data_IF_470043379058
#
_entry.id   IF_470043379058
#
_cell.length_a   1.000
_cell.length_b   1.000
_cell.length_c   1.000
_cell.angle_alpha   90.00
_cell.angle_beta   90.00
_cell.angle_gamma   90.00
#
_symmetry.space_group_name_H-M   'P 1'
#
loop_
_entity.id
_entity.type
_entity.pdbx_description
1 polymer ?
#
# COMPACT_ATOMS: atom_id res chain seq x y z
N UNK A 1 11.09 4.97 35.27
CA UNK A 1 10.16 4.43 34.77
C UNK A 1 9.29 4.26 33.24
N UNK A 2 9.16 5.77 32.79
CA UNK A 2 9.05 5.92 31.34
C UNK A 2 9.55 5.10 30.40
N UNK A 3 10.89 4.95 30.44
CA UNK A 3 11.60 3.61 29.50
C UNK A 3 10.82 1.96 29.55
N UNK A 4 10.64 1.51 30.44
CA UNK A 4 10.36 0.35 30.22
C UNK A 4 8.82 0.41 29.72
N UNK A 5 7.67 1.14 30.04
CA UNK A 5 6.67 1.54 29.40
C UNK A 5 6.85 1.29 28.14
N UNK A 6 7.75 2.30 27.63
CA UNK A 6 8.19 2.49 25.87
C UNK A 6 8.19 0.85 25.51
N UNK A 7 9.46 0.53 26.11
CA UNK A 7 9.93 -0.96 25.48
C UNK A 7 8.82 -2.24 25.36
N UNK A 8 8.23 -2.06 26.40
CA UNK A 8 6.83 -2.92 26.21
C UNK A 8 5.92 -2.67 25.25
N UNK A 9 5.67 -1.37 25.02
CA UNK A 9 5.11 -0.71 23.78
C UNK A 9 5.36 -1.40 23.09
N UNK A 10 6.36 -1.23 22.57
CA UNK A 10 7.26 -1.27 20.98
C UNK A 10 7.27 -2.73 21.17
N UNK A 11 7.81 -3.43 22.12
CA UNK A 11 7.47 -4.92 21.76
C UNK A 11 6.07 -5.72 21.36
N UNK A 12 4.90 -5.33 21.84
CA UNK A 12 4.08 -4.92 21.60
C UNK A 12 3.56 -5.07 20.07
N UNK A 13 4.07 -3.84 19.66
CA UNK A 13 3.57 -3.60 18.38
C UNK A 13 4.60 -4.18 17.64
N UNK A 14 5.46 -4.45 17.70
CA UNK A 14 6.30 -5.40 16.70
C UNK A 14 5.75 -6.44 16.44
N UNK A 15 5.08 -7.14 17.47
CA UNK A 15 4.96 -8.60 16.91
C UNK A 15 3.20 -8.31 16.58
N UNK A 16 2.61 -7.49 16.30
CA UNK A 16 1.55 -7.41 15.81
C UNK A 16 1.62 -6.69 14.73
N UNK A 17 2.45 -6.35 14.63
CA UNK A 17 2.85 -5.90 12.82
C UNK A 17 3.23 -6.97 12.49
N UNK A 18 3.78 -7.77 12.74
CA UNK A 18 4.27 -9.07 12.36
C UNK A 18 3.09 -10.34 12.03
N UNK A 19 2.25 -10.49 12.98
CA UNK A 19 1.34 -11.21 12.83
C UNK A 19 0.26 -10.38 11.31
N UNK A 20 0.07 -9.04 11.48
CA UNK A 20 -0.68 -8.27 10.70
C UNK A 20 0.11 -8.41 9.20
N UNK A 21 1.10 -8.24 9.00
CA UNK A 21 2.10 -8.64 8.05
C UNK A 21 2.11 -10.16 7.46
N UNK A 22 2.17 -11.01 8.17
CA UNK A 22 1.96 -12.56 7.69
C UNK A 22 0.59 -12.95 6.93
N UNK A 23 -0.39 -12.55 7.51
CA UNK A 23 -1.34 -12.47 6.91
C UNK A 23 -2.35 -11.63 5.92
N UNK A 24 -1.91 -10.90 6.02
CA UNK A 24 -1.39 -10.02 4.33
C UNK A 24 -1.04 -10.50 3.31
N UNK A 25 0.07 -11.13 3.49
CA UNK A 25 0.99 -12.15 2.74
C UNK A 25 0.06 -13.56 2.37
N UNK A 26 -0.23 -14.11 3.31
CA UNK A 26 -1.05 -15.56 3.29
C UNK A 26 -2.10 -14.93 2.40
N UNK A 27 -3.14 -13.80 2.72
CA UNK A 27 -4.24 -13.65 1.73
C UNK A 27 -3.80 -13.60 0.57
N UNK A 28 -3.07 -12.80 0.05
CA UNK A 28 -2.49 -12.08 -1.44
C UNK A 28 -1.79 -13.75 -1.93
N UNK A 29 -1.42 -14.84 -0.95
CA UNK A 29 -0.76 -15.57 -1.84
C UNK A 29 -1.65 -16.29 -2.27
N UNK A 30 -3.02 -16.82 -1.54
CA UNK A 30 -3.88 -17.55 -2.14
C UNK A 30 -4.78 -17.15 -3.29
N UNK A 31 -4.79 -15.71 -3.62
CA UNK A 31 -5.37 -14.60 -4.72
C UNK A 31 -4.35 -15.16 -5.40
N UNK A 32 -2.78 -15.11 -5.79
CA UNK A 32 -1.69 -15.30 -7.05
C UNK A 32 -1.76 -16.49 -7.95
N UNK A 33 -2.09 -17.83 -6.50
CA UNK A 33 -2.16 -19.40 -6.65
C UNK A 33 -2.93 -19.89 -7.36
N UNK A 34 -4.77 -19.61 -6.92
CA UNK A 34 -5.92 -20.02 -6.57
C UNK A 34 -7.01 -19.30 -7.53
N UNK A 35 -6.51 -17.74 -8.17
CA UNK A 35 -7.79 -16.88 -8.92
C UNK A 35 -7.21 -16.72 -10.26
N UNK A 36 -8.15 -17.12 -11.41
CA UNK A 36 -7.48 -16.53 -12.79
C UNK A 36 -7.44 -14.48 -12.72
N UNK A 37 -6.56 -14.20 -13.52
CA UNK A 37 -6.20 -13.12 -13.60
C UNK A 37 -7.59 -12.32 -14.12
N UNK A 38 -8.73 -12.98 -14.70
CA UNK A 38 -9.94 -12.17 -14.70
C UNK A 38 -10.45 -11.62 -13.65
N UNK A 39 -10.40 -12.86 -12.33
CA UNK A 39 -11.42 -12.86 -11.62
C UNK A 39 -10.62 -11.35 -10.52
N UNK A 40 -9.60 -11.53 -10.39
CA UNK A 40 -8.60 -10.56 -10.19
C UNK A 40 -9.03 -9.38 -10.30
N UNK A 41 -9.60 -9.21 -12.04
CA UNK A 41 -9.69 -7.99 -12.53
C UNK A 41 -11.19 -7.65 -12.06
N UNK A 42 -11.98 -8.78 -11.79
CA UNK A 42 -13.48 -8.66 -11.56
C UNK A 42 -13.64 -7.91 -10.19
N UNK A 43 -12.67 -8.37 -8.69
CA UNK A 43 -12.63 -7.64 -7.93
C UNK A 43 -11.82 -6.61 -7.66
N UNK A 44 -11.72 -6.21 -9.08
CA UNK A 44 -10.80 -4.65 -9.00
C UNK A 44 -8.96 -4.44 -8.60
N UNK A 45 -8.32 -5.66 -8.56
CA UNK A 45 -7.41 -5.37 -8.04
C UNK A 45 -6.11 -5.60 -9.22
N UNK A 46 -6.81 -6.02 -10.47
CA UNK A 46 -5.69 -6.24 -11.69
C UNK A 46 -6.20 -5.32 -12.68
N UNK A 47 -5.63 -5.15 -13.35
CA UNK A 47 -5.83 -4.13 -14.87
C UNK A 47 -5.15 -5.41 -15.94
N UNK A 48 -5.94 -5.75 -16.64
CA UNK A 48 -5.31 -6.32 -17.83
C UNK A 48 -5.35 -5.78 -18.89
N UNK A 49 -4.32 -5.74 -20.11
CA UNK A 49 -4.39 -5.33 -21.36
C UNK A 49 -4.21 -3.71 -21.52
N UNK A 50 -3.26 -3.31 -20.73
CA UNK A 50 -2.99 -2.17 -20.54
C UNK A 50 -1.88 -1.85 -21.91
N UNK A 51 -1.85 -0.51 -22.27
CA UNK A 51 -0.66 -0.13 -23.40
C UNK A 51 -0.01 1.32 -22.73
N UNK A 52 0.75 1.01 -23.35
CA UNK A 52 1.76 2.62 -23.04
C UNK A 52 1.44 3.82 -23.99
N UNK A 53 0.40 4.92 -23.02
CA UNK A 53 0.36 5.94 -23.72
C UNK A 53 1.35 6.96 -23.38
N UNK A 54 1.89 7.28 -22.29
CA UNK A 54 3.30 8.20 -22.31
C UNK A 54 4.37 7.71 -21.37
N UNK A 55 5.82 8.41 -21.76
CA UNK A 55 6.61 7.95 -20.92
C UNK A 55 7.25 9.00 -20.12
N UNK A 56 7.82 9.55 -19.36
CA UNK A 56 8.33 10.67 -18.83
C UNK A 56 8.93 10.78 -17.64
N UNK A 57 10.11 11.26 -17.17
CA UNK A 57 11.28 11.81 -15.96
C UNK A 57 10.47 12.32 -14.77
N UNK A 58 10.34 11.88 -13.50
CA UNK A 58 9.32 12.54 -12.83
C UNK A 58 10.52 13.29 -11.63
N UNK A 59 10.19 13.28 -10.29
CA UNK A 59 10.53 13.82 -9.47
C UNK A 59 11.39 12.33 -9.10
N UNK A 60 12.99 12.70 -8.40
CA UNK A 60 13.60 12.02 -7.56
C UNK A 60 14.09 10.97 -9.19
N UNK A 61 14.43 11.28 -10.23
CA UNK A 61 14.61 10.56 -11.15
C UNK A 61 13.87 9.69 -11.82
N UNK A 62 12.74 9.47 -11.11
CA UNK A 62 11.69 8.46 -11.38
C UNK A 62 10.80 8.30 -12.82
N UNK A 63 10.85 6.77 -13.23
CA UNK A 63 10.44 6.86 -14.86
C UNK A 63 8.68 6.89 -14.30
N UNK A 64 8.08 7.85 -14.94
CA UNK A 64 6.65 8.38 -15.14
C UNK A 64 6.20 7.14 -16.16
N UNK A 65 4.96 6.30 -15.67
CA UNK A 65 4.75 5.82 -17.26
C UNK A 65 3.12 5.76 -16.82
N UNK A 66 2.66 6.31 -18.24
CA UNK A 66 0.80 6.26 -18.35
C UNK A 66 0.84 4.95 -19.35
N UNK A 67 -0.09 4.27 -18.28
CA UNK A 67 -1.33 3.04 -19.19
C UNK A 67 -2.40 3.54 -19.55
N UNK A 68 -3.39 3.08 -20.43
CA UNK A 68 -4.29 3.12 -20.77
C UNK A 68 -4.70 1.71 -21.34
N UNK A 69 -6.60 1.49 -21.31
CA UNK A 69 -6.69 0.74 -22.09
C UNK A 69 -6.34 0.62 -23.61
N UNK A 70 -5.84 -0.74 -24.08
CA UNK A 70 -5.98 -1.14 -25.49
C UNK A 70 -6.84 -0.68 -26.07
N UNK A 71 -6.83 0.00 -27.51
CA UNK A 71 -8.09 0.57 -28.26
C UNK A 71 -8.84 -0.94 -28.58
N UNK A 72 -9.15 -2.17 -28.02
CA UNK A 72 -9.81 -2.75 -29.29
C UNK A 72 -11.31 -3.13 -28.35
N UNK A 73 -11.96 -2.23 -28.69
CA UNK A 73 -13.58 -2.80 -28.64
C UNK A 73 -13.91 -2.02 -27.44
N UNK A 74 -15.33 -0.66 -27.54
CA UNK A 74 -15.89 -0.07 -26.85
C UNK A 74 -15.51 0.44 -25.65
N UNK A 75 -14.39 0.11 -24.82
CA UNK A 75 -14.03 0.54 -23.41
C UNK A 75 -13.25 1.45 -23.57
N UNK A 76 -13.86 3.14 -23.73
CA UNK A 76 -12.62 3.97 -23.43
C UNK A 76 -12.14 4.10 -21.94
N UNK A 77 -12.77 3.47 -20.77
CA UNK A 77 -12.40 3.97 -19.69
C UNK A 77 -12.03 2.72 -18.90
N UNK A 78 -10.66 2.60 -17.83
CA UNK A 78 -10.82 1.42 -17.26
C UNK A 78 -11.44 0.49 -16.12
N UNK A 79 -11.59 -0.75 -16.38
CA UNK A 79 -12.45 -1.38 -15.68
C UNK A 79 -12.55 -1.01 -14.09
N UNK A 80 -13.88 -1.34 -13.32
CA UNK A 80 -14.00 -0.88 -12.44
C UNK A 80 -13.08 -1.02 -11.41
N UNK A 81 -11.96 -0.09 -10.65
CA UNK A 81 -11.11 -1.42 -9.82
C UNK A 81 -10.60 -0.43 -8.21
N UNK A 82 -9.84 -0.76 -7.53
CA UNK A 82 -10.03 -0.34 -6.15
C UNK A 82 -8.49 0.44 -6.00
N UNK A 83 -8.00 0.13 -7.16
CA UNK A 83 -6.36 1.04 -7.07
C UNK A 83 -6.40 2.64 -5.99
N UNK A 84 -5.69 2.94 -5.38
CA UNK A 84 -5.46 4.74 -5.33
C UNK A 84 -4.12 4.79 -5.09
N UNK A 85 -3.68 6.42 -5.15
CA UNK A 85 -2.72 6.83 -5.65
C UNK A 85 -1.66 6.41 -4.04
N UNK A 86 -0.81 5.79 -4.52
CA UNK A 86 0.16 5.15 -3.01
C UNK A 86 0.41 3.68 -3.32
N UNK A 87 -0.94 3.32 -3.92
CA UNK A 87 -0.60 1.82 -4.22
C UNK A 87 0.81 1.32 -4.71
N UNK A 88 1.16 -0.14 -4.18
CA UNK A 88 2.51 -0.61 -4.81
C UNK A 88 2.06 -1.68 -6.08
N UNK A 89 1.92 -1.28 -6.53
CA UNK A 89 2.02 -2.09 -7.95
C UNK A 89 2.67 -2.93 -8.99
N UNK A 90 2.97 -4.32 -9.32
CA UNK A 90 3.51 -4.76 -10.00
C UNK A 90 2.96 -4.52 -11.81
N UNK A 91 4.07 -4.29 -12.43
CA UNK A 91 3.93 -4.47 -13.85
C UNK A 91 4.42 -5.98 -13.91
N UNK A 92 3.64 -6.50 -15.27
CA UNK A 92 4.27 -7.79 -15.87
C UNK A 92 3.49 -7.60 -17.30
N UNK A 93 4.26 -8.37 -18.10
CA UNK A 93 3.89 -8.56 -19.57
C UNK A 93 3.81 -10.38 -19.60
N UNK A 94 3.89 -10.64 -20.73
CA UNK A 94 3.41 -12.24 -21.02
C UNK A 94 4.39 -13.27 -20.87
N UNK A 95 6.06 -12.02 -19.95
CA UNK A 95 6.85 -13.35 -19.71
C UNK A 95 7.45 -13.17 -18.31
N UNK A 96 6.73 -12.30 -17.40
CA UNK A 96 6.83 -12.68 -15.94
C UNK A 96 6.50 -11.05 -15.60
N UNK A 97 6.87 -10.91 -14.30
CA UNK A 97 6.82 -9.54 -13.49
C UNK A 97 7.83 -8.75 -14.15
N UNK A 98 7.89 -7.51 -14.85
CA UNK A 98 9.08 -6.64 -15.04
C UNK A 98 9.52 -5.92 -14.10
N UNK A 99 8.75 -4.62 -13.48
CA UNK A 99 9.11 -4.22 -12.29
C UNK A 99 8.04 -4.06 -11.20
N UNK A 100 8.53 -3.55 -10.17
CA UNK A 100 7.48 -2.50 -9.58
C UNK A 100 7.56 -1.28 -9.11
N UNK A 101 6.37 -0.80 -9.00
CA UNK A 101 5.99 0.78 -9.09
C UNK A 101 5.13 1.30 -7.95
N UNK A 102 5.02 2.37 -7.53
CA UNK A 102 4.12 2.87 -7.15
C UNK A 102 2.76 4.23 -7.84
N UNK A 103 1.94 3.84 -7.74
CA UNK A 103 0.57 4.48 -8.30
C UNK A 103 0.78 5.83 -7.98
N UNK A 104 0.71 7.27 -8.58
CA UNK A 104 0.85 8.02 -8.68
C UNK A 104 -0.42 9.09 -8.74
N UNK A 105 -1.07 8.29 -10.38
CA UNK A 105 -1.99 8.79 -10.52
C UNK A 105 -3.39 7.79 -11.33
N UNK A 106 -4.64 7.72 -10.52
CA UNK A 106 -5.77 7.32 -11.58
C UNK A 106 -6.27 8.16 -12.23
N UNK A 107 -6.83 8.02 -13.22
CA UNK A 107 -8.10 8.73 -14.21
C UNK A 107 -9.20 7.72 -14.49
N UNK A 108 -10.17 8.36 -14.95
CA UNK A 108 -11.27 7.23 -15.89
C UNK A 108 -11.09 6.34 -16.71
N UNK A 109 -9.18 6.63 -17.74
CA UNK A 109 -8.61 6.31 -18.49
C UNK A 109 -8.17 6.00 -18.98
N UNK A 110 -6.96 6.65 -17.54
CA UNK A 110 -5.77 6.27 -17.81
C UNK A 110 -5.08 5.56 -16.47
N UNK A 111 -3.94 5.10 -15.88
CA UNK A 111 -3.40 5.47 -14.73
C UNK A 111 -1.58 5.38 -14.91
N UNK A 112 -1.17 5.90 -13.97
CA UNK A 112 0.35 6.61 -13.77
C UNK A 112 0.94 5.70 -13.07
N UNK A 113 2.19 5.01 -13.07
CA UNK A 113 2.86 4.62 -12.28
C UNK A 113 4.51 5.01 -12.15
N UNK A 114 4.96 5.23 -10.87
CA UNK A 114 6.63 5.66 -10.99
C UNK A 114 7.37 4.53 -10.60
N UNK A 115 7.96 4.62 -11.36
CA UNK A 115 9.38 3.22 -11.50
C UNK A 115 10.59 3.77 -11.32
N UNK A 116 11.47 3.26 -10.10
CA UNK A 116 13.02 3.68 -10.14
C UNK A 116 13.86 3.57 -10.75
N UNK A 117 14.27 4.26 -11.49
CA UNK A 117 15.41 4.22 -12.68
C UNK A 117 16.40 3.49 -11.64
N UNK A 118 17.04 3.52 -10.46
CA UNK A 118 17.98 2.76 -9.88
C UNK A 118 18.34 1.52 -9.92
N UNK A 119 17.06 0.76 -10.48
CA UNK A 119 16.80 -0.99 -10.44
C UNK A 119 16.69 -1.08 -11.68
N UNK A 120 15.36 -0.06 -12.49
CA UNK A 120 15.18 -0.65 -13.23
C UNK A 120 15.69 -0.06 -14.91
N UNK A 121 16.77 0.19 -15.02
CA UNK A 121 17.75 0.83 -15.97
C UNK A 121 17.62 0.17 -17.53
N UNK A 122 16.80 -0.90 -17.41
CA UNK A 122 16.71 -1.54 -18.97
C UNK A 122 14.92 -1.98 -18.61
N UNK A 123 14.11 -0.93 -17.92
CA UNK A 123 12.40 -1.00 -18.78
C UNK A 123 12.02 0.04 -19.58
N UNK A 124 12.26 -1.01 -21.16
CA UNK A 124 11.91 -0.14 -22.65
C UNK A 124 10.81 -0.91 -22.54
N UNK A 125 9.36 -0.02 -22.39
CA UNK A 125 7.79 -0.30 -22.35
C UNK A 125 7.88 0.21 -23.58
N UNK A 126 7.63 -0.77 -24.57
CA UNK A 126 6.83 -0.74 -25.92
C UNK A 126 5.20 0.03 -25.86
N UNK A 127 5.32 0.57 -27.15
CA UNK A 127 3.68 1.01 -27.27
C UNK A 127 2.71 -0.45 -27.68
N UNK A 128 3.62 -0.93 -28.41
CA UNK A 128 2.69 -2.06 -28.86
C UNK A 128 2.32 -3.43 -28.29
N UNK A 129 2.97 -3.49 -27.23
CA UNK A 129 2.98 -4.43 -26.33
C UNK A 129 2.02 -4.29 -25.10
N UNK A 130 1.32 -5.69 -24.66
CA UNK A 130 0.14 -5.74 -24.00
C UNK A 130 1.02 -5.88 -22.55
N UNK A 131 0.29 -4.82 -21.25
CA UNK A 131 0.65 -4.87 -19.74
C UNK A 131 -0.62 -5.69 -19.22
N UNK A 132 -0.21 -5.88 -18.13
CA UNK A 132 -0.96 -6.12 -17.09
C UNK A 132 -0.20 -5.64 -15.05
N UNK A 133 -0.95 -4.41 -14.48
CA UNK A 133 -0.55 -3.98 -13.43
C UNK A 133 -1.72 -5.27 -12.71
N UNK A 134 -0.71 -5.19 -11.72
CA UNK A 134 -1.65 -5.85 -9.76
C UNK A 134 -1.05 -5.39 -8.95
N UNK A 135 -2.09 -5.30 -7.90
CA UNK A 135 -1.80 -4.25 -7.02
C UNK A 135 -0.84 -5.23 -5.91
N UNK A 136 -0.12 -5.14 -5.14
CA UNK A 136 0.76 -6.09 -4.42
C UNK A 136 0.87 -5.28 -3.03
N UNK A 137 1.37 -6.21 -2.26
CA UNK A 137 2.05 -6.18 -1.05
C UNK A 137 2.55 -4.81 -0.28
N UNK A 138 2.20 -3.90 0.35
CA UNK A 138 2.57 -2.90 0.93
C UNK A 138 3.55 -3.26 2.27
N UNK A 139 4.40 -3.78 1.77
CA UNK A 139 5.57 -4.27 2.33
C UNK A 139 6.34 -3.11 2.69
N UNK A 140 6.00 -1.31 2.37
CA UNK A 140 6.90 -0.12 2.64
C UNK A 140 5.82 0.60 3.53
N UNK A 141 4.95 -0.14 3.60
CA UNK A 141 4.08 0.22 5.40
C UNK A 141 4.89 -0.54 6.42
N UNK A 142 4.26 -1.78 6.63
CA UNK A 142 5.59 -2.36 6.87
C UNK A 142 6.54 -2.10 7.66
N UNK A 143 7.89 -2.05 6.71
CA UNK A 143 9.37 -1.56 6.74
C UNK A 143 9.00 -0.33 7.20
N UNK A 144 8.04 0.88 7.11
CA UNK A 144 8.01 2.43 7.49
C UNK A 144 7.73 1.88 9.28
N UNK A 145 6.71 1.78 9.33
CA UNK A 145 6.11 1.09 10.65
C UNK A 145 7.78 0.35 11.68
N UNK A 146 7.93 -0.54 11.54
CA UNK A 146 9.23 -1.08 12.15
C UNK A 146 10.17 -0.15 12.24
N UNK A 147 10.48 0.73 11.23
CA UNK A 147 11.72 1.62 11.72
C UNK A 147 11.21 2.65 12.46
N UNK A 148 10.04 3.34 12.51
CA UNK A 148 9.68 3.84 13.42
C UNK A 148 9.65 3.51 14.60
N UNK A 149 9.05 2.24 14.62
CA UNK A 149 8.91 1.57 15.88
C UNK A 149 10.83 1.10 16.26
N UNK A 150 11.48 1.09 15.96
CA UNK A 150 12.94 1.19 16.66
C UNK A 150 13.30 2.54 16.30
N UNK A 151 12.90 3.62 15.95
CA UNK A 151 13.26 4.82 16.48
C UNK A 151 12.86 5.02 17.96
N UNK A 152 11.60 5.10 17.71
CA UNK A 152 11.02 4.96 19.38
C UNK A 152 11.77 4.07 20.39
N UNK A 153 12.61 3.29 20.38
CA UNK A 153 13.16 2.11 21.27
C UNK A 153 14.24 2.75 21.43
N UNK A 154 15.08 3.69 20.65
CA UNK A 154 15.92 4.44 20.65
C UNK A 154 16.35 5.92 20.72
N UNK A 155 14.97 6.78 21.24
CA UNK A 155 15.08 7.84 21.45
C UNK A 155 15.48 7.90 22.89
N UNK A 156 16.70 8.86 23.45
CA UNK A 156 16.63 9.47 24.46
C UNK A 156 15.31 9.97 25.57
N UNK A 157 14.88 9.55 26.78
CA UNK A 157 13.77 9.40 27.06
C UNK A 157 13.38 11.22 27.63
N UNK A 158 13.66 12.19 26.59
CA UNK A 158 13.34 13.89 26.93
C UNK A 158 12.27 14.08 26.00
N UNK A 159 11.17 13.39 26.34
CA UNK A 159 9.69 13.68 26.06
C UNK A 159 9.38 15.04 26.02
N UNK A 160 9.32 16.85 25.49
CA UNK A 160 8.63 17.73 26.12
C UNK A 160 7.62 17.80 26.73
N UNK A 161 7.71 18.50 27.92
CA UNK A 161 6.79 18.64 29.39
C UNK A 161 5.09 18.78 28.18
N UNK A 162 4.43 17.92 28.41
CA UNK A 162 3.28 17.97 28.70
C UNK A 162 2.66 16.77 27.15
N UNK A 163 3.76 15.73 26.98
CA UNK A 163 3.61 14.74 26.50
C UNK A 163 3.57 13.39 27.10
N UNK A 164 1.66 13.40 26.99
CA UNK A 164 1.35 12.27 27.64
C UNK A 164 1.34 10.79 26.64
N UNK A 165 2.34 10.01 26.91
CA UNK A 165 1.92 8.65 26.27
C UNK A 165 0.53 8.02 26.05
N UNK A 166 0.06 8.10 25.53
CA UNK A 166 -1.24 7.17 25.18
C UNK A 166 -1.22 5.83 25.13
N UNK A 167 -0.50 5.15 26.11
CA UNK A 167 0.20 3.69 25.94
C UNK A 167 -1.18 2.85 26.80
N UNK A 168 -2.02 3.23 25.70
CA UNK A 168 -3.28 2.42 26.20
C UNK A 168 -3.32 0.70 25.92
N UNK A 169 -2.57 0.01 26.81
CA UNK A 169 -3.33 -1.55 27.06
C UNK A 169 -4.08 -1.85 27.90
N UNK A 170 -5.20 -1.73 27.37
CA UNK A 170 -6.50 -2.93 28.28
C UNK A 170 -6.05 -4.34 28.25
N UNK A 171 -5.31 -4.30 29.15
CA UNK A 171 -5.34 -5.66 29.68
C UNK A 171 -6.59 -6.07 29.99
N UNK A 172 -7.07 -6.73 28.98
CA UNK A 172 -8.34 -7.81 29.07
C UNK A 172 -9.71 -6.91 29.06
N UNK A 173 -10.04 -7.65 27.73
CA UNK A 173 -11.14 -7.16 27.28
C UNK A 173 -11.57 -8.26 26.44
N UNK A 174 -12.08 -9.60 26.23
CA UNK A 174 -13.14 -9.93 25.82
C UNK A 174 -13.75 -10.14 24.41
N UNK A 175 -13.24 -10.71 23.16
CA UNK A 175 -14.06 -10.51 22.31
C UNK A 175 -15.98 -9.83 22.40
N UNK A 176 -16.15 -8.53 21.65
CA UNK A 176 -17.61 -8.69 20.80
C UNK A 176 -17.87 -8.00 20.15
N UNK A 177 -18.97 -7.97 19.03
CA UNK A 177 -18.57 -6.79 18.03
C UNK A 177 -19.75 -5.66 18.43
N UNK A 178 -19.18 -5.02 17.74
CA UNK A 178 -20.14 -3.61 17.38
C UNK A 178 -20.20 -2.58 18.73
N UNK A 179 -19.42 -1.90 19.21
CA UNK A 179 -19.67 -0.51 19.48
C UNK A 179 -19.87 0.46 18.81
N UNK A 180 -21.25 0.92 18.72
CA UNK A 180 -21.52 2.43 18.90
C UNK A 180 -20.98 3.84 19.27
N UNK A 181 -20.12 4.61 18.04
CA UNK A 181 -19.57 5.86 18.55
C UNK A 181 -21.20 6.92 18.88
N UNK A 182 -20.81 7.09 20.24
CA UNK A 182 -21.57 8.28 20.63
C UNK A 182 -21.17 9.37 21.45
N UNK A 183 -20.79 10.17 20.88
CA UNK A 183 -20.20 11.95 21.40
C UNK A 183 -21.26 12.28 22.25
N UNK A 184 -20.48 12.74 23.70
CA UNK A 184 -21.46 13.54 24.74
C UNK A 184 -20.51 14.55 24.73
N UNK A 185 -20.75 15.60 24.17
CA UNK A 185 -20.01 17.25 24.31
C UNK A 185 -20.37 17.73 25.78
N UNK A 186 -19.50 17.32 26.54
CA UNK A 186 -19.67 18.48 28.01
C UNK A 186 -18.75 19.53 27.90
N UNK A 187 -20.12 20.96 27.14
CA UNK A 187 -19.80 22.30 27.82
C UNK A 187 -19.97 22.47 29.03
N UNK A 188 -18.70 22.88 29.60
CA UNK A 188 -18.31 23.40 30.60
C UNK A 188 -18.64 24.99 30.91
N UNK A 189 -19.79 25.44 31.48
CA UNK A 189 -19.91 27.26 31.56
C UNK A 189 -18.86 27.84 32.28
N UNK A 190 -18.97 29.17 31.62
CA UNK A 190 -19.01 30.03 32.67
C UNK A 190 -19.95 31.35 32.36
#
# INVERSE_FOLDING_TARGET
>A
MASAAVESFVSKQLDLLELERDAEVEERRSWQENISLKELQSQGVCLLKLQVSSQRTGLYGRLLVTFEPRRCASATALPSNSFTSGDIVGLYDEGGQLATGILTRIMQRSVTVAFDESHDFQLSLDRERAYRLLKLANDVTYKRLKKAAAVLQHLPGRLPEGSRLLCAVPEGTCHHPRASWHWEDHHCGR
#
